data_IF_337135040601
#
_entry.id   IF_337135040601
#
_cell.length_a   1.000
_cell.length_b   1.000
_cell.length_c   1.000
_cell.angle_alpha   90.00
_cell.angle_beta   90.00
_cell.angle_gamma   90.00
#
_symmetry.space_group_name_H-M   'P 1'
#
loop_
_entity.id
_entity.type
_entity.pdbx_description
1 polymer ?
#
# COMPACT_ATOMS: atom_id res chain seq x y z
N UNK A 1 -5.28 16.49 14.21
CA UNK A 1 -3.71 15.96 14.60
C UNK A 1 -4.36 14.78 13.57
N UNK A 2 -2.70 15.01 13.18
CA UNK A 2 -2.22 13.81 11.82
C UNK A 2 -2.39 12.22 12.44
N UNK A 3 -2.09 12.24 14.33
CA UNK A 3 -1.75 11.32 14.69
C UNK A 3 -3.61 10.00 14.92
N UNK A 4 -4.67 11.17 15.13
CA UNK A 4 -5.98 10.43 14.44
C UNK A 4 -6.09 10.36 13.22
N UNK A 5 -5.86 10.75 12.54
CA UNK A 5 -5.87 10.55 11.03
C UNK A 5 -5.34 9.17 10.34
N UNK A 6 -3.55 9.33 10.96
CA UNK A 6 -3.14 7.83 10.77
C UNK A 6 -3.63 6.69 11.50
N UNK A 7 -4.24 6.72 12.66
CA UNK A 7 -4.76 5.82 13.65
C UNK A 7 -6.61 5.29 13.08
N UNK A 8 -7.36 6.49 12.17
CA UNK A 8 -8.30 6.29 11.41
C UNK A 8 -7.92 5.50 10.29
N UNK A 9 -6.74 6.00 9.25
CA UNK A 9 -6.70 5.01 7.88
C UNK A 9 -6.11 3.80 8.22
N UNK A 10 -5.58 3.69 9.51
CA UNK A 10 -5.08 2.07 10.34
C UNK A 10 -5.74 0.84 10.37
N UNK A 11 -7.08 1.60 11.17
CA UNK A 11 -8.49 1.07 11.36
C UNK A 11 -9.08 0.33 10.07
N UNK A 12 -9.31 1.37 8.88
CA UNK A 12 -9.63 1.29 7.21
C UNK A 12 -9.16 0.26 6.63
N UNK A 13 -7.78 0.26 7.17
CA UNK A 13 -6.72 -0.77 6.20
C UNK A 13 -6.81 -1.95 6.69
N UNK A 14 -7.22 -2.46 8.30
CA UNK A 14 -7.05 -3.23 8.93
C UNK A 14 -8.27 -4.03 8.44
N UNK A 15 -9.67 -3.43 8.03
CA UNK A 15 -10.94 -3.74 7.62
C UNK A 15 -10.79 -4.28 6.64
N UNK A 16 -10.32 -3.19 5.75
CA UNK A 16 -9.99 -4.20 4.27
C UNK A 16 -9.68 -5.52 4.14
N UNK A 17 -8.39 -5.55 4.81
CA UNK A 17 -7.58 -6.56 4.93
C UNK A 17 -8.43 -8.26 5.60
N UNK A 18 -8.44 -7.51 6.23
CA UNK A 18 -9.81 -9.40 7.08
C UNK A 18 -10.85 -9.06 6.38
N UNK A 19 -11.48 -8.28 5.04
CA UNK A 19 -12.47 -9.08 4.74
C UNK A 19 -11.83 -8.96 2.91
N UNK A 20 -10.67 -8.85 2.65
CA UNK A 20 -9.73 -9.14 1.47
C UNK A 20 -9.47 -11.31 1.91
N UNK A 21 -8.78 -10.88 2.91
CA UNK A 21 -8.80 -12.40 3.87
C UNK A 21 -9.71 -13.64 3.81
N UNK A 22 -11.00 -13.13 4.11
CA UNK A 22 -12.37 -13.58 3.89
C UNK A 22 -12.47 -14.04 2.68
N UNK A 23 -12.17 -13.30 1.46
CA UNK A 23 -12.79 -13.31 0.21
C UNK A 23 -11.79 -14.10 -0.37
N UNK A 24 -11.20 -14.23 0.32
CA UNK A 24 -9.49 -15.23 -0.29
C UNK A 24 -9.32 -16.63 -0.08
N UNK A 25 -10.48 -16.82 1.16
CA UNK A 25 -10.53 -18.14 2.03
C UNK A 25 -11.86 -18.89 1.28
N UNK A 26 -12.82 -17.90 0.58
CA UNK A 26 -14.26 -18.19 0.40
C UNK A 26 -14.33 -19.10 -1.04
N UNK A 27 -14.21 -20.15 -0.62
CA UNK A 27 -14.39 -21.25 -2.03
C UNK A 27 -15.77 -20.98 -3.13
N UNK A 28 -16.86 -20.62 -2.27
CA UNK A 28 -17.95 -19.93 -3.23
C UNK A 28 -17.56 -18.85 -4.46
N UNK A 29 -16.64 -18.35 -4.38
CA UNK A 29 -15.63 -17.70 -5.85
C UNK A 29 -14.94 -17.93 -6.29
N UNK A 30 -15.00 -17.24 -7.56
CA UNK A 30 -14.27 -17.94 -8.45
C UNK A 30 -12.78 -17.62 -8.11
N UNK A 31 -12.24 -18.32 -9.01
CA UNK A 31 -10.14 -18.50 -8.55
C UNK A 31 -9.92 -17.12 -9.19
N UNK A 32 -10.48 -16.26 -9.69
CA UNK A 32 -9.94 -15.05 -10.25
C UNK A 32 -10.29 -14.16 -9.16
N UNK A 33 -11.57 -14.37 -8.44
CA UNK A 33 -11.76 -13.10 -7.43
C UNK A 33 -11.14 -13.46 -6.27
N UNK A 34 -10.74 -14.64 -5.80
CA UNK A 34 -10.02 -14.95 -4.83
C UNK A 34 -8.09 -14.59 -4.82
N UNK A 35 -8.18 -14.54 -6.40
CA UNK A 35 -6.62 -14.02 -6.56
C UNK A 35 -6.69 -12.11 -6.56
N UNK A 36 -7.56 -11.56 -7.07
CA UNK A 36 -7.64 -9.92 -6.75
C UNK A 36 -7.82 -9.95 -5.13
N UNK A 37 -8.37 -10.84 -4.07
CA UNK A 37 -8.71 -10.88 -3.27
C UNK A 37 -7.36 -10.57 -2.64
N UNK A 38 -6.10 -11.79 -2.85
CA UNK A 38 -4.92 -12.18 -2.51
C UNK A 38 -3.72 -10.86 -3.15
N UNK A 39 -4.30 -10.36 -3.90
CA UNK A 39 -3.34 -8.98 -4.62
C UNK A 39 -3.92 -7.87 -3.95
N UNK A 40 -4.52 -8.16 -3.45
CA UNK A 40 -4.81 -6.77 -2.53
C UNK A 40 -4.66 -7.07 -1.05
N UNK A 41 -4.25 -7.93 -0.87
CA UNK A 41 -3.78 -8.44 0.57
C UNK A 41 -2.41 -8.04 0.78
N UNK A 42 -1.76 -8.28 -0.01
CA UNK A 42 -0.04 -7.54 0.15
C UNK A 42 -0.03 -5.99 -0.14
N UNK A 43 -0.98 -5.19 -0.84
CA UNK A 43 -1.04 -3.91 -1.10
C UNK A 43 -1.28 -3.35 0.81
N UNK A 44 -2.50 -3.80 0.59
CA UNK A 44 -2.97 -3.70 2.34
C UNK A 44 -2.01 -3.57 3.52
N UNK A 45 -0.56 -4.67 3.33
CA UNK A 45 0.07 -5.08 4.02
C UNK A 45 0.60 -4.15 4.21
N UNK A 46 1.75 -3.64 2.90
CA UNK A 46 1.99 -2.48 2.64
C UNK A 46 1.92 -0.95 3.47
N UNK A 47 0.54 -0.70 2.77
CA UNK A 47 -0.15 0.15 3.06
C UNK A 47 0.08 -0.01 4.58
N UNK A 48 -0.42 -0.57 5.62
CA UNK A 48 -0.07 -0.84 7.06
C UNK A 48 1.32 -0.15 7.62
N UNK A 49 2.25 -1.25 6.91
CA UNK A 49 3.45 -0.86 7.36
C UNK A 49 4.07 0.43 6.96
N UNK A 50 3.43 0.96 6.11
CA UNK A 50 3.75 2.48 6.01
C UNK A 50 3.30 3.81 6.90
N UNK A 51 1.91 3.44 7.65
CA UNK A 51 1.19 3.98 8.70
C UNK A 51 1.96 4.03 9.86
N UNK A 52 2.30 2.73 9.69
CA UNK A 52 3.16 2.29 11.17
C UNK A 52 4.14 2.92 11.80
N UNK A 53 5.28 2.98 10.68
CA UNK A 53 5.93 4.11 10.47
C UNK A 53 6.02 5.43 11.00
N UNK A 54 4.71 6.09 10.00
CA UNK A 54 4.05 6.96 10.43
C UNK A 54 3.64 7.60 12.07
N UNK A 55 3.77 6.58 12.69
CA UNK A 55 2.78 6.63 13.94
C UNK A 55 4.68 7.03 15.02
N UNK A 56 5.48 6.33 14.74
CA UNK A 56 6.33 6.77 15.75
C UNK A 56 6.87 8.13 15.14
N UNK A 57 7.34 9.11 16.36
CA UNK A 57 8.37 10.43 15.92
C UNK A 57 9.33 10.13 14.89
N UNK A 58 8.81 10.29 14.12
CA UNK A 58 9.70 9.58 12.95
C UNK A 58 10.92 10.56 12.69
N UNK A 59 12.29 10.25 13.10
CA UNK A 59 13.37 10.70 13.24
C UNK A 59 13.98 11.70 11.72
N UNK A 60 14.22 12.32 11.19
CA UNK A 60 14.51 12.33 10.20
C UNK A 60 15.17 11.58 9.33
N UNK A 61 16.12 10.66 9.76
CA UNK A 61 16.49 9.32 9.08
C UNK A 61 15.39 8.48 8.17
N UNK A 62 14.49 7.87 9.70
CA UNK A 62 13.56 6.86 9.24
C UNK A 62 12.59 7.54 8.07
N UNK A 63 12.50 8.99 8.44
CA UNK A 63 11.49 9.34 6.76
C UNK A 63 12.18 9.61 6.17
N UNK A 64 13.48 9.84 5.83
CA UNK A 64 14.32 9.77 4.40
C UNK A 64 14.73 8.27 3.87
N UNK A 65 14.34 7.55 4.95
CA UNK A 65 14.72 5.87 4.40
C UNK A 65 12.95 5.56 3.47
N UNK A 66 11.91 5.60 3.87
CA UNK A 66 10.78 5.84 3.63
C UNK A 66 10.42 6.45 2.50
N UNK A 67 11.17 7.50 2.15
CA UNK A 67 11.70 8.31 1.09
C UNK A 67 12.23 8.01 -0.16
N UNK A 68 12.56 7.30 0.63
CA UNK A 68 13.87 6.26 -0.77
C UNK A 68 13.68 5.15 -1.02
N UNK A 69 12.51 4.05 0.01
CA UNK A 69 11.75 3.36 -0.24
C UNK A 69 10.40 3.43 -1.52
N UNK A 70 9.74 4.64 -1.47
CA UNK A 70 8.99 5.39 -1.95
C UNK A 70 9.78 5.25 -3.24
N UNK A 71 10.42 5.93 -3.35
CA UNK A 71 11.44 6.55 -4.91
C UNK A 71 11.62 5.16 -5.49
N UNK A 72 11.56 3.93 -5.13
CA UNK A 72 12.34 3.28 -5.45
C UNK A 72 11.95 2.11 -5.83
N UNK A 73 10.27 2.49 -5.36
CA UNK A 73 9.00 1.51 -6.28
C UNK A 73 8.47 2.48 -7.29
N UNK A 74 8.44 3.80 -7.30
CA UNK A 74 8.11 4.41 -7.98
C UNK A 74 8.86 4.61 -9.66
N UNK A 75 10.13 4.50 -8.62
CA UNK A 75 11.39 4.69 -10.14
C UNK A 75 11.46 3.17 -10.72
N UNK A 76 11.28 2.20 -9.54
CA UNK A 76 11.30 1.13 -11.07
C UNK A 76 9.89 -0.14 -11.48
N UNK A 77 8.92 1.16 -11.41
CA UNK A 77 7.96 0.87 -11.81
C UNK A 77 7.42 1.38 -13.18
N UNK A 78 8.55 2.29 -13.44
CA UNK A 78 8.82 3.08 -14.54
C UNK A 78 9.54 2.51 -15.45
N UNK A 79 10.27 1.44 -15.48
CA UNK A 79 10.88 0.75 -16.38
C UNK A 79 10.06 0.41 -17.79
N UNK A 80 8.79 1.34 -18.20
CA UNK A 80 8.36 1.34 -19.44
C UNK A 80 8.72 3.05 -20.13
N UNK A 81 9.58 2.90 -21.02
CA UNK A 81 9.71 4.02 -21.77
C UNK A 81 9.16 5.78 -21.32
N UNK A 82 10.20 6.23 -21.61
CA UNK A 82 9.85 7.72 -21.66
C UNK A 82 9.02 8.08 -22.57
N UNK A 83 7.55 8.40 -22.30
CA UNK A 83 6.77 9.17 -22.72
C UNK A 83 7.30 10.41 -23.35
N UNK A 84 7.86 10.67 -24.55
CA UNK A 84 8.49 12.26 -24.68
C UNK A 84 7.33 12.94 -25.16
N UNK A 85 6.30 14.00 -24.47
CA UNK A 85 5.42 14.81 -24.98
C UNK A 85 5.84 15.38 -25.12
N UNK A 86 5.92 15.67 -26.86
CA UNK A 86 6.31 17.06 -27.64
C UNK A 86 5.19 17.69 -27.71
N UNK A 87 5.43 18.93 -27.15
CA UNK A 87 4.48 20.18 -27.46
C UNK A 87 4.34 20.41 -28.70
N UNK A 88 2.85 20.56 -29.34
CA UNK A 88 2.74 20.66 -30.68
C UNK A 88 2.52 22.56 -30.25
#
# INVERSE_FOLDING_TARGET
>A
MLERHIASLRAQALAVLAANQARAADQSLGISDRKVATLNIDEVQAMLAILDCMKSNLRPKEARQIAARIRTILEGAHGKAPVRVACL
#
